data_IF_199832283157
#
_entry.id   IF_199832283157
#
_cell.length_a   1.000
_cell.length_b   1.000
_cell.length_c   1.000
_cell.angle_alpha   90.00
_cell.angle_beta   90.00
_cell.angle_gamma   90.00
#
_symmetry.space_group_name_H-M   'P 1'
#
loop_
_entity.id
_entity.type
_entity.pdbx_description
1 polymer ?
#
# COMPACT_ATOMS: atom_id res chain seq x y z
N UNK A 1 58.70 43.63 -18.69
CA UNK A 1 57.83 43.17 -17.60
C UNK A 1 56.25 43.07 -18.87
N UNK A 2 55.97 41.55 -18.67
CA UNK A 2 54.73 41.55 -19.48
C UNK A 2 54.06 40.51 -18.46
N UNK A 3 52.63 41.46 -17.69
CA UNK A 3 52.04 40.18 -16.51
C UNK A 3 51.32 39.59 -17.47
N UNK A 4 51.57 37.87 -16.89
CA UNK A 4 50.29 37.26 -17.60
C UNK A 4 49.29 37.25 -16.30
N UNK A 5 48.29 37.50 -16.91
CA UNK A 5 46.79 37.19 -16.51
C UNK A 5 46.17 36.04 -16.31
N UNK A 6 46.65 35.00 -15.56
CA UNK A 6 46.20 33.82 -15.36
C UNK A 6 44.82 33.97 -15.10
N UNK A 7 43.33 33.37 -16.28
CA UNK A 7 42.39 33.25 -15.98
C UNK A 7 41.78 31.89 -15.68
N UNK A 8 42.25 32.01 -14.01
CA UNK A 8 41.38 30.84 -13.56
C UNK A 8 39.51 30.72 -13.94
N UNK A 9 39.55 29.69 -14.99
CA UNK A 9 37.99 29.52 -15.26
C UNK A 9 37.72 28.26 -14.43
N UNK A 10 36.69 28.83 -13.48
CA UNK A 10 35.99 27.48 -12.18
C UNK A 10 34.97 27.03 -13.26
N UNK A 11 35.02 26.09 -13.50
CA UNK A 11 33.45 24.93 -14.03
C UNK A 11 33.18 24.62 -13.05
N UNK A 12 31.77 25.01 -12.58
CA UNK A 12 30.98 24.58 -11.76
C UNK A 12 30.49 23.56 -12.69
N UNK A 13 30.56 22.46 -12.23
CA UNK A 13 29.94 21.19 -12.58
C UNK A 13 28.54 21.00 -11.53
N UNK A 14 27.34 21.42 -11.89
CA UNK A 14 26.26 21.40 -11.19
C UNK A 14 25.81 19.80 -11.42
N UNK A 15 26.18 18.99 -10.74
CA UNK A 15 25.70 17.50 -10.29
C UNK A 15 24.39 17.37 -10.12
N UNK A 16 23.51 17.37 -11.09
CA UNK A 16 21.97 17.16 -11.17
C UNK A 16 21.95 15.84 -11.00
N UNK A 17 21.51 15.90 -9.82
CA UNK A 17 21.25 14.18 -8.92
C UNK A 17 19.98 14.35 -8.81
N UNK A 18 19.59 13.77 -10.23
CA UNK A 18 18.36 13.00 -10.96
C UNK A 18 17.95 12.38 -9.19
N UNK A 19 17.14 12.62 -8.61
CA UNK A 19 16.80 11.16 -7.60
C UNK A 19 15.89 10.57 -8.55
N UNK A 20 16.48 9.42 -9.10
CA UNK A 20 15.38 8.55 -9.45
C UNK A 20 14.56 7.83 -7.88
N UNK A 21 13.57 8.26 -7.65
CA UNK A 21 12.80 7.65 -6.86
C UNK A 21 12.79 6.15 -7.55
N UNK A 22 13.34 5.47 -7.14
CA UNK A 22 13.24 3.67 -7.47
C UNK A 22 12.18 4.07 -6.39
N UNK A 23 11.34 3.26 -6.80
CA UNK A 23 10.44 3.02 -5.89
C UNK A 23 10.72 2.19 -5.28
N UNK A 24 10.99 1.98 -4.09
CA UNK A 24 11.64 1.46 -3.23
C UNK A 24 10.75 0.27 -2.98
N UNK A 25 10.79 -1.05 -3.36
CA UNK A 25 10.26 -2.22 -3.03
C UNK A 25 9.82 -2.27 -1.50
N UNK A 26 9.16 -1.53 -0.78
CA UNK A 26 8.67 -1.88 0.74
C UNK A 26 8.73 -3.21 0.89
N UNK A 27 9.65 -3.81 1.59
CA UNK A 27 9.77 -4.41 1.98
C UNK A 27 9.23 -4.83 3.01
N UNK A 28 7.75 -5.30 3.51
CA UNK A 28 7.43 -5.69 4.10
C UNK A 28 7.47 -6.82 5.20
N UNK A 29 8.28 -6.75 6.04
CA UNK A 29 9.02 -7.51 6.66
C UNK A 29 8.48 -8.66 7.35
N UNK A 30 7.18 -8.35 7.27
CA UNK A 30 6.48 -9.63 8.51
C UNK A 30 5.00 -9.52 7.49
N UNK A 31 4.52 -9.89 6.48
CA UNK A 31 3.34 -10.36 6.05
C UNK A 31 2.43 -10.75 6.99
N UNK A 32 3.16 -11.66 7.74
CA UNK A 32 2.12 -12.82 8.73
C UNK A 32 1.55 -11.86 9.58
N UNK A 33 2.11 -10.54 10.17
CA UNK A 33 1.99 -9.84 11.40
C UNK A 33 1.96 -8.29 11.18
N UNK A 34 0.98 -7.78 10.72
CA UNK A 34 0.06 -6.39 9.81
C UNK A 34 -0.05 -5.38 11.29
N UNK A 35 0.05 -6.24 12.59
CA UNK A 35 -0.28 -5.55 13.51
C UNK A 35 0.62 -4.65 14.14
N UNK A 36 1.97 -5.07 13.48
CA UNK A 36 3.48 -3.71 13.51
C UNK A 36 2.87 -2.72 13.11
N UNK A 37 1.59 -2.32 12.23
CA UNK A 37 1.75 -1.03 11.41
C UNK A 37 1.09 -0.03 11.93
N UNK A 38 0.92 0.79 12.19
CA UNK A 38 0.12 1.93 12.87
C UNK A 38 -1.07 2.53 11.68
N UNK A 39 -1.60 1.86 10.49
CA UNK A 39 -2.63 2.18 9.76
C UNK A 39 -3.22 0.99 10.09
N UNK A 40 -2.68 -0.36 10.17
CA UNK A 40 -3.55 -1.64 10.53
C UNK A 40 -4.48 -1.31 11.71
N UNK A 41 -3.99 -1.23 12.88
CA UNK A 41 -4.45 -0.37 14.15
C UNK A 41 -5.34 0.97 13.67
N UNK A 42 -4.73 1.82 13.38
CA UNK A 42 -5.76 2.47 13.07
C UNK A 42 -7.63 2.38 12.09
N UNK A 43 -7.15 1.66 11.16
CA UNK A 43 -7.83 1.09 10.37
C UNK A 43 -9.31 0.31 11.53
N UNK A 44 -8.41 -1.18 12.08
CA UNK A 44 -9.18 -1.68 12.89
C UNK A 44 -10.22 -1.22 14.00
N UNK A 45 -9.51 -0.59 14.66
CA UNK A 45 -9.85 -0.07 16.39
C UNK A 45 -11.46 0.94 15.66
N UNK A 46 -11.20 1.81 14.75
CA UNK A 46 -13.00 2.19 14.07
C UNK A 46 -13.79 1.38 14.31
N UNK A 47 -13.38 0.08 14.22
CA UNK A 47 -14.53 -1.53 14.33
C UNK A 47 -14.84 -2.11 15.76
N UNK A 48 -13.79 -1.89 16.32
CA UNK A 48 -13.91 -2.22 17.38
C UNK A 48 -14.98 -1.93 18.68
N UNK A 49 -15.52 -0.41 18.34
CA UNK A 49 -15.89 -0.24 19.38
C UNK A 49 -17.59 -0.01 18.79
N UNK A 50 -18.11 -0.87 17.75
CA UNK A 50 -19.62 -0.36 17.00
C UNK A 50 -20.06 -2.05 17.59
N UNK A 51 -20.97 -2.24 18.23
CA UNK A 51 -22.07 -3.17 18.79
C UNK A 51 -22.85 -3.24 18.14
N UNK A 52 -22.71 -3.30 16.42
CA UNK A 52 -23.18 -3.90 15.58
C UNK A 52 -22.46 -5.27 14.72
N UNK A 53 -23.42 -6.00 14.17
CA UNK A 53 -23.36 -6.94 13.04
C UNK A 53 -21.52 -6.86 12.21
N UNK A 54 -20.58 -6.99 12.80
CA UNK A 54 -19.27 -6.95 11.58
C UNK A 54 -19.73 -7.25 10.45
N UNK A 55 -19.12 -6.87 9.27
CA UNK A 55 -18.96 -7.06 7.82
C UNK A 55 -17.91 -6.67 7.27
N UNK A 56 -17.01 -6.17 7.72
CA UNK A 56 -15.78 -5.35 7.32
C UNK A 56 -14.61 -6.71 7.81
N UNK A 57 -13.39 -6.94 7.15
CA UNK A 57 -12.78 -7.87 6.86
C UNK A 57 -11.49 -7.30 6.09
N UNK A 58 -10.27 -7.80 6.29
CA UNK A 58 -8.97 -7.58 5.84
C UNK A 58 -8.49 -8.72 5.21
N UNK A 59 -7.94 -8.97 3.29
CA UNK A 59 -7.07 -10.35 3.25
C UNK A 59 -5.80 -9.50 2.97
N UNK A 60 -4.89 -10.35 2.98
CA UNK A 60 -3.66 -10.15 2.30
C UNK A 60 -3.48 -11.18 1.39
N UNK A 61 -2.22 -11.10 0.35
CA UNK A 61 -1.70 -11.28 -0.60
C UNK A 61 -0.37 -10.89 -0.97
N UNK A 62 -0.37 -11.50 -2.54
CA UNK A 62 0.62 -11.43 -3.08
C UNK A 62 0.61 -10.61 -4.92
N UNK A 63 0.92 -9.15 -4.83
CA UNK A 63 0.99 -8.31 -6.27
C UNK A 63 2.31 -7.96 -6.41
N UNK A 64 2.31 -8.78 -7.96
CA UNK A 64 4.08 -8.73 -8.73
C UNK A 64 5.10 -8.12 -7.17
N UNK A 65 5.25 -9.45 -6.85
CA UNK A 65 6.25 -9.86 -5.62
C UNK A 65 6.15 -9.14 -4.22
N UNK A 66 4.76 -7.98 -4.07
CA UNK A 66 5.01 -6.70 -3.20
C UNK A 66 3.85 -7.66 -2.37
N UNK A 67 3.40 -8.11 -0.90
CA UNK A 67 2.50 -7.85 -0.17
C UNK A 67 1.53 -7.11 -0.07
N UNK A 68 0.51 -7.40 -0.39
CA UNK A 68 -0.83 -6.32 -0.34
C UNK A 68 -2.22 -6.85 0.58
N UNK A 69 -2.57 -5.15 0.66
CA UNK A 69 -3.52 -5.61 1.93
C UNK A 69 -5.23 -5.68 1.56
N UNK A 70 -6.23 -5.35 1.19
CA UNK A 70 -7.32 -5.52 0.83
C UNK A 70 -8.27 -5.55 1.44
N UNK A 71 -8.67 -5.06 2.39
CA UNK A 71 -10.04 -4.04 3.11
C UNK A 71 -10.90 -4.43 2.53
N UNK A 72 -11.91 -5.01 2.78
CA UNK A 72 -12.98 -5.36 2.21
C UNK A 72 -14.53 -5.51 3.02
N UNK A 73 -15.44 -5.55 2.47
CA UNK A 73 -17.15 -5.30 3.25
C UNK A 73 -17.76 -6.87 2.77
N UNK A 74 -18.53 -7.17 2.98
CA UNK A 74 -19.81 -8.55 2.72
C UNK A 74 -21.09 -8.05 2.37
N UNK A 75 -21.16 -6.66 3.26
CA UNK A 75 -22.30 -5.49 3.27
C UNK A 75 -23.02 -5.34 1.78
N UNK A 76 -24.09 -6.07 1.75
CA UNK A 76 -24.58 -6.32 0.20
C UNK A 76 -24.96 -5.05 -0.30
N UNK A 77 -25.52 -4.30 0.98
CA UNK A 77 -26.49 -2.51 0.15
C UNK A 77 -25.33 -1.53 0.41
N UNK A 78 -24.06 -1.70 0.87
CA UNK A 78 -23.01 -0.85 1.00
C UNK A 78 -22.42 -0.50 -0.31
N UNK A 79 -22.11 0.60 -0.30
CA UNK A 79 -21.26 0.82 -1.77
C UNK A 79 -19.62 0.78 -1.39
N UNK A 80 -19.27 -0.10 -1.96
CA UNK A 80 -17.39 -0.68 -1.32
C UNK A 80 -16.47 -0.44 -2.52
N UNK A 81 -15.92 0.30 -2.24
CA UNK A 81 -14.61 0.74 -3.68
C UNK A 81 -13.54 -0.44 -3.06
N UNK A 82 -13.21 -1.39 -3.94
CA UNK A 82 -12.00 -2.19 -3.29
C UNK A 82 -10.91 -1.58 -3.72
N UNK A 83 -10.40 -1.35 -2.96
CA UNK A 83 -8.75 -0.81 -2.75
C UNK A 83 -8.00 -1.78 -2.40
N UNK A 84 -6.51 -1.32 -2.70
CA UNK A 84 -5.31 -2.90 -2.55
C UNK A 84 -4.53 -1.26 -2.21
N UNK A 85 -3.94 -1.95 -0.60
CA UNK A 85 -3.15 -0.94 0.09
C UNK A 85 -1.82 -1.86 0.29
N UNK A 86 -0.43 -1.06 -0.28
CA UNK A 86 0.72 -1.54 0.19
C UNK A 86 0.90 -1.65 2.07
N UNK A 87 2.08 -2.28 2.41
CA UNK A 87 2.04 -2.59 3.85
C UNK A 87 2.52 -1.13 4.54
N UNK A 88 2.45 0.07 4.08
CA UNK A 88 2.37 1.27 4.57
C UNK A 88 0.65 1.33 4.79
N UNK A 89 -0.10 1.10 4.07
CA UNK A 89 -1.69 1.25 3.90
C UNK A 89 -1.72 2.24 2.96
N UNK A 90 -0.81 2.73 2.19
CA UNK A 90 -0.77 3.97 0.75
C UNK A 90 -1.71 2.91 -0.54
N UNK A 91 -2.43 3.38 -0.68
CA UNK A 91 -3.15 3.15 -1.69
C UNK A 91 -2.85 2.53 -3.01
N UNK A 92 -2.42 1.60 -3.67
CA UNK A 92 -1.77 1.26 -4.94
C UNK A 92 -2.43 1.10 -6.02
N UNK A 93 -3.47 0.98 -5.61
CA UNK A 93 -4.97 0.29 -6.66
C UNK A 93 -6.09 0.28 -6.20
N UNK A 94 -7.46 -0.04 -7.37
CA UNK A 94 -8.48 -0.34 -7.05
C UNK A 94 -8.71 -1.72 -8.20
N UNK A 95 -9.20 -2.86 -7.58
CA UNK A 95 -9.74 -4.01 -8.08
C UNK A 95 -10.60 -3.85 -9.41
N UNK A 96 -10.48 -4.19 -10.69
CA UNK A 96 -11.52 -4.59 -11.14
C UNK A 96 -10.42 -4.59 -12.66
N UNK A 97 -11.78 -4.87 -13.97
CA UNK A 97 -11.35 -5.47 -14.77
C UNK A 97 -10.78 -4.28 -16.15
N UNK A 98 -10.94 -2.61 -15.81
CA UNK A 98 -10.55 -2.20 -16.56
C UNK A 98 -9.17 -1.42 -16.42
N UNK A 99 -8.89 -0.68 -17.72
CA UNK A 99 -7.46 -0.42 -18.45
C UNK A 99 -7.52 0.30 -16.45
N UNK A 100 -5.73 0.27 -16.11
CA UNK A 100 -5.62 0.92 -15.16
C UNK A 100 -5.70 0.37 -13.38
N UNK A 101 -6.53 -0.33 -13.47
CA UNK A 101 -7.47 -1.28 -12.41
C UNK A 101 -6.44 -2.96 -12.13
N UNK A 102 -6.70 -3.33 -11.05
CA UNK A 102 -5.49 -4.41 -10.41
C UNK A 102 -6.51 -5.69 -11.10
N UNK A 103 -6.54 -6.67 -11.65
CA UNK A 103 -7.30 -7.84 -12.02
C UNK A 103 -7.19 -8.37 -10.80
N UNK A 104 -8.38 -8.98 -9.98
CA UNK A 104 -8.16 -10.07 -8.73
C UNK A 104 -7.10 -11.04 -9.10
N UNK A 105 -7.45 -11.65 -10.53
CA UNK A 105 -6.66 -13.16 -10.74
C UNK A 105 -5.08 -12.43 -10.55
N UNK A 106 -4.31 -11.39 -10.56
CA UNK A 106 -3.29 -11.30 -10.19
C UNK A 106 -2.58 -11.64 -9.01
N UNK A 107 -3.72 -11.09 -7.81
CA UNK A 107 -3.47 -11.38 -7.06
C UNK A 107 -3.17 -12.45 -6.28
N UNK A 108 -2.00 -12.83 -5.55
CA UNK A 108 -1.72 -14.78 -5.64
C UNK A 108 -2.07 -14.54 -3.78
N UNK A 109 -2.44 -15.82 -3.84
CA UNK A 109 -2.39 -16.67 -1.81
C UNK A 109 -3.20 -15.84 -0.86
N UNK A 110 -4.44 -15.21 -1.48
CA UNK A 110 -4.75 -13.94 -0.94
C UNK A 110 -5.99 -15.26 0.45
N UNK A 111 -5.62 -14.61 2.05
CA UNK A 111 -6.16 -15.08 2.67
C UNK A 111 -6.59 -13.78 3.31
N UNK A 112 -7.76 -14.17 4.25
CA UNK A 112 -8.59 -13.54 5.34
C UNK A 112 -7.46 -13.64 6.47
N UNK A 113 -6.97 -12.12 7.35
CA UNK A 113 -5.98 -12.29 8.51
C UNK A 113 -6.84 -11.29 9.23
N UNK A 114 -8.11 -10.58 9.04
CA UNK A 114 -8.73 -10.07 10.44
C UNK A 114 -10.31 -9.74 9.72
N UNK A 115 -10.97 -9.83 10.75
CA UNK A 115 -12.60 -9.38 10.59
C UNK A 115 -12.84 -9.08 11.74
N UNK A 116 -13.69 -7.98 11.66
CA UNK A 116 -14.08 -7.20 12.67
C UNK A 116 -15.54 -8.02 13.81
N UNK A 117 -15.23 -7.44 14.82
CA UNK A 117 -15.79 -8.05 15.49
C UNK A 117 -17.75 -8.77 15.67
N UNK A 118 -17.65 -9.45 15.91
CA UNK A 118 -19.37 -9.81 15.43
C UNK A 118 -19.60 -10.28 14.53
N UNK A 119 -18.38 -10.28 13.57
CA UNK A 119 -18.10 -10.64 11.98
C UNK A 119 -19.37 -12.12 11.54
N UNK A 120 -20.80 -11.76 10.62
CA UNK A 120 -21.52 -12.16 10.05
C UNK A 120 -21.31 -12.90 8.81
N UNK A 121 -20.41 -12.39 7.66
CA UNK A 121 -20.42 -12.68 6.42
C UNK A 121 -19.80 -14.48 6.44
N UNK A 122 -20.17 -15.08 5.21
CA UNK A 122 -20.15 -16.52 5.20
C UNK A 122 -18.37 -16.76 4.14
N UNK A 123 -17.26 -16.28 4.52
CA UNK A 123 -16.53 -16.20 3.80
C UNK A 123 -15.13 -16.62 4.39
#
# INVERSE_FOLDING_TARGET
MKFIKASLLVLLVTSLTACDQENAIVDCFDASNPENTNWFEEYTSRYEQVNIPGTEYISVGIYKFQTVYLPASCCANCFWLPVVLNCRGEQIGVLGQRDGEIDPDDIKGLKIIWRSPNFQCGV
#
